data_IF_090688009721
#
_entry.id   IF_090688009721
#
_cell.length_a   1.000
_cell.length_b   1.000
_cell.length_c   1.000
_cell.angle_alpha   90.00
_cell.angle_beta   90.00
_cell.angle_gamma   90.00
#
_symmetry.space_group_name_H-M   'P 1'
#
loop_
_entity.id
_entity.type
_entity.pdbx_description
1 polymer ?
#
# COMPACT_ATOMS: atom_id res chain seq x y z
N UNK A 1 -16.90 -13.53 -21.44
CA UNK A 1 -16.30 -12.23 -21.13
C UNK A 1 -14.96 -13.12 -21.32
N UNK A 2 -14.27 -11.71 -22.32
CA UNK A 2 -12.41 -12.43 -22.47
C UNK A 2 -11.70 -12.20 -21.30
N UNK A 3 -11.28 -13.22 -20.53
CA UNK A 3 -10.34 -13.34 -19.55
C UNK A 3 -9.33 -12.41 -19.90
N UNK A 4 -8.97 -11.65 -18.79
CA UNK A 4 -7.19 -11.21 -18.65
C UNK A 4 -6.38 -12.01 -18.75
N UNK A 5 -5.19 -11.32 -19.65
CA UNK A 5 -4.27 -12.41 -19.56
C UNK A 5 -3.34 -12.16 -18.89
N UNK A 6 -2.96 -12.87 -17.85
CA UNK A 6 -1.97 -12.58 -16.48
C UNK A 6 -0.63 -12.48 -17.21
N UNK A 7 -0.37 -12.79 -18.47
CA UNK A 7 1.15 -12.84 -18.49
C UNK A 7 1.16 -10.49 -19.10
N UNK A 8 0.23 -10.16 -19.86
CA UNK A 8 -0.19 -9.06 -19.99
C UNK A 8 -0.23 -7.51 -18.37
N UNK A 9 -1.09 -8.38 -17.38
CA UNK A 9 -0.60 -7.87 -16.46
C UNK A 9 0.51 -7.60 -15.58
N UNK A 10 1.53 -8.87 -15.45
CA UNK A 10 3.14 -9.08 -14.94
C UNK A 10 3.59 -8.07 -16.10
N UNK A 11 3.40 -7.74 -16.60
CA UNK A 11 4.35 -6.82 -17.85
C UNK A 11 4.11 -5.48 -17.05
N UNK A 12 3.34 -5.37 -16.96
CA UNK A 12 2.29 -3.86 -16.69
C UNK A 12 2.98 -3.47 -15.06
N UNK A 13 3.02 -4.86 -14.15
CA UNK A 13 3.41 -4.57 -13.16
C UNK A 13 4.91 -4.44 -12.68
N UNK A 14 5.61 -5.18 -13.58
CA UNK A 14 7.07 -5.11 -13.64
C UNK A 14 7.60 -3.88 -13.96
N UNK A 15 7.19 -3.20 -15.21
CA UNK A 15 7.39 -2.18 -15.33
C UNK A 15 7.34 -0.86 -14.27
N UNK A 16 5.94 -1.08 -13.61
CA UNK A 16 5.41 -0.26 -12.30
C UNK A 16 5.99 0.01 -11.71
N UNK A 17 6.79 -1.43 -10.99
CA UNK A 17 8.12 -1.52 -10.03
C UNK A 17 9.44 -0.74 -10.58
N UNK A 18 9.51 -1.04 -11.52
CA UNK A 18 11.00 -0.20 -12.23
C UNK A 18 10.77 1.63 -12.36
N UNK A 19 10.03 1.76 -12.50
CA UNK A 19 9.79 2.92 -12.56
C UNK A 19 9.74 3.58 -11.52
N UNK A 20 9.10 3.02 -10.70
CA UNK A 20 8.63 3.90 -9.14
C UNK A 20 10.09 3.52 -8.68
N UNK A 21 10.71 2.66 -8.61
CA UNK A 21 12.03 2.41 -7.95
C UNK A 21 13.47 3.27 -8.76
N UNK A 22 13.21 3.34 -9.76
CA UNK A 22 14.29 4.41 -10.78
C UNK A 22 13.89 6.06 -10.18
N UNK A 23 12.74 6.21 -10.33
CA UNK A 23 12.43 7.65 -9.50
C UNK A 23 12.61 7.76 -8.50
N UNK A 24 12.40 7.10 -7.27
CA UNK A 24 13.32 6.84 -6.11
C UNK A 24 14.41 6.94 -5.89
N UNK A 25 15.34 6.12 -6.57
CA UNK A 25 16.64 6.00 -6.76
C UNK A 25 17.26 7.10 -6.69
N UNK A 26 16.52 7.83 -7.87
CA UNK A 26 16.89 9.35 -8.25
C UNK A 26 17.02 10.51 -7.46
N UNK A 27 16.01 10.16 -6.50
CA UNK A 27 15.42 11.48 -5.46
C UNK A 27 16.31 11.21 -4.40
N UNK A 28 16.76 9.83 -4.05
CA UNK A 28 17.39 9.39 -3.09
C UNK A 28 19.06 9.40 -3.06
N UNK A 29 19.37 9.42 -4.71
CA UNK A 29 21.35 9.19 -4.86
C UNK A 29 21.58 8.00 -4.42
N UNK A 30 20.95 6.43 -4.17
CA UNK A 30 21.09 5.52 -3.98
C UNK A 30 20.29 4.49 -4.18
N UNK A 31 20.99 3.24 -4.60
CA UNK A 31 20.22 2.50 -5.34
C UNK A 31 20.06 1.14 -4.88
N UNK A 32 18.32 0.86 -4.83
CA UNK A 32 17.44 -0.46 -4.81
C UNK A 32 18.52 -2.12 -4.81
N UNK A 33 18.83 -2.49 -3.75
CA UNK A 33 18.54 -4.17 -3.96
C UNK A 33 17.55 -4.90 -4.40
N UNK A 34 18.18 -5.60 -5.71
CA UNK A 34 16.84 -6.70 -6.26
C UNK A 34 16.93 -8.03 -6.17
N UNK A 35 16.40 -8.60 -5.30
CA UNK A 35 15.89 -9.82 -4.67
C UNK A 35 15.19 -10.40 -5.38
N UNK A 36 15.84 -11.47 -6.59
CA UNK A 36 14.81 -12.21 -7.28
C UNK A 36 14.77 -13.77 -6.36
N UNK A 37 13.76 -13.77 -6.26
CA UNK A 37 12.95 -15.22 -5.35
C UNK A 37 12.12 -15.78 -6.35
N UNK A 38 12.10 -17.51 -6.24
CA UNK A 38 11.65 -18.75 -6.70
C UNK A 38 10.85 -19.15 -5.59
N UNK A 39 9.67 -19.72 -5.79
CA UNK A 39 9.24 -20.61 -4.43
C UNK A 39 10.06 -22.10 -4.89
N UNK A 40 9.89 -22.84 -3.93
CA UNK A 40 10.87 -23.74 -3.77
C UNK A 40 9.49 -25.20 -4.82
N UNK A 41 9.65 -26.19 -5.29
CA UNK A 41 8.61 -27.65 -5.79
C UNK A 41 8.27 -28.46 -4.22
N UNK A 42 6.92 -27.59 -4.28
CA UNK A 42 6.52 -28.35 -3.02
C UNK A 42 5.85 -27.65 -2.17
N UNK A 43 5.60 -26.51 -1.99
CA UNK A 43 6.10 -25.32 -1.09
C UNK A 43 4.07 -24.76 -1.36
N UNK A 44 3.73 -24.77 -0.34
CA UNK A 44 1.93 -24.30 -0.49
C UNK A 44 1.60 -23.30 -1.50
N UNK A 45 2.63 -22.38 -2.04
CA UNK A 45 2.38 -21.44 -2.93
C UNK A 45 3.43 -21.84 -3.70
N UNK A 46 3.41 -21.23 -5.49
CA UNK A 46 4.15 -21.34 -6.15
C UNK A 46 4.70 -20.28 -6.74
N UNK A 47 5.40 -20.06 -7.40
CA UNK A 47 5.74 -18.58 -8.30
C UNK A 47 6.79 -17.72 -7.83
N UNK A 48 7.08 -17.22 -8.66
CA UNK A 48 8.22 -16.04 -7.94
C UNK A 48 7.51 -14.70 -7.91
N UNK A 49 8.84 -13.47 -7.79
CA UNK A 49 8.73 -12.16 -7.60
C UNK A 49 10.45 -11.79 -7.35
N UNK A 50 10.07 -10.11 -7.11
CA UNK A 50 11.39 -9.23 -7.39
C UNK A 50 11.09 -8.37 -5.89
N UNK A 51 11.80 -8.52 -5.19
CA UNK A 51 11.43 -7.62 -3.84
C UNK A 51 12.77 -6.77 -4.12
N UNK A 52 12.50 -5.06 -4.37
CA UNK A 52 13.40 -4.41 -4.02
C UNK A 52 13.36 -3.25 -3.06
N UNK A 53 14.67 -3.46 -2.40
CA UNK A 53 14.96 -2.86 -1.30
C UNK A 53 15.72 -1.31 -1.32
N UNK A 54 15.46 -0.58 -0.54
CA UNK A 54 16.90 0.66 0.24
C UNK A 54 16.56 0.75 0.99
N UNK A 55 17.70 0.54 2.08
CA UNK A 55 18.44 0.87 3.53
C UNK A 55 19.16 1.91 3.93
N UNK A 56 19.18 2.43 4.57
CA UNK A 56 20.17 3.69 4.76
C UNK A 56 20.15 4.74 3.58
N UNK A 57 19.05 5.01 2.94
CA UNK A 57 19.35 6.25 1.87
C UNK A 57 18.83 7.51 2.60
N UNK A 58 19.82 8.73 1.78
CA UNK A 58 19.63 9.99 2.20
C UNK A 58 18.44 10.47 2.53
N UNK A 59 17.30 10.12 1.63
CA UNK A 59 15.99 10.59 1.79
C UNK A 59 15.08 9.67 2.49
N UNK A 60 15.56 8.29 2.30
CA UNK A 60 14.62 7.08 2.93
C UNK A 60 15.23 6.37 3.63
N UNK A 61 15.35 5.91 5.17
CA UNK A 61 15.56 5.12 6.18
C UNK A 61 15.14 3.65 5.17
N UNK A 62 14.30 3.64 4.87
CA UNK A 62 13.77 2.20 4.14
C UNK A 62 12.92 2.51 2.91
N UNK A 63 12.73 1.97 2.15
CA UNK A 63 12.32 1.72 0.98
C UNK A 63 11.79 0.44 0.32
N UNK A 64 10.79 -0.31 0.53
CA UNK A 64 10.83 -1.20 -0.41
C UNK A 64 9.74 -1.26 -1.18
N UNK A 65 9.93 -2.36 -2.14
CA UNK A 65 8.87 -2.37 -2.90
C UNK A 65 8.78 -3.58 -4.25
N UNK A 66 7.83 -4.57 -3.93
CA UNK A 66 7.57 -5.99 -4.17
C UNK A 66 6.75 -6.47 -4.95
N UNK A 67 7.04 -6.82 -5.71
CA UNK A 67 6.23 -7.26 -6.92
C UNK A 67 6.35 -9.13 -6.55
N UNK A 68 5.20 -9.54 -7.43
CA UNK A 68 4.85 -10.85 -6.64
C UNK A 68 3.72 -11.60 -8.06
N UNK A 69 4.10 -12.84 -8.07
CA UNK A 69 3.54 -13.52 -9.33
C UNK A 69 3.27 -15.34 -8.77
N UNK A 70 2.24 -15.46 -8.07
CA UNK A 70 1.97 -16.90 -6.96
C UNK A 70 1.00 -17.04 -7.75
N UNK A 71 0.48 -19.08 -7.30
CA UNK A 71 -0.30 -19.63 -7.51
C UNK A 71 -0.34 -20.36 -6.18
N UNK A 72 -1.49 -20.99 -5.69
CA UNK A 72 -1.73 -21.66 -4.77
C UNK A 72 -3.04 -22.90 -5.16
N UNK A 73 -3.20 -23.76 -4.76
CA UNK A 73 -4.37 -24.73 -4.83
C UNK A 73 -5.63 -24.41 -4.29
N UNK A 74 -5.71 -23.37 -3.17
CA UNK A 74 -6.71 -23.32 -2.51
C UNK A 74 -6.79 -21.51 -2.12
N UNK A 75 -7.79 -21.03 -2.31
CA UNK A 75 -7.92 -19.69 -1.90
C UNK A 75 -8.28 -19.80 -0.34
N UNK A 76 -7.29 -18.71 0.54
CA UNK A 76 -7.77 -18.70 1.54
C UNK A 76 -8.78 -18.00 1.90
N UNK A 77 -9.29 -18.47 3.54
CA UNK A 77 -10.76 -17.80 4.25
C UNK A 77 -10.62 -16.48 3.64
N UNK A 78 -9.38 -15.57 4.01
CA UNK A 78 -9.66 -14.40 4.29
C UNK A 78 -9.73 -13.65 2.77
N UNK A 79 -9.34 -13.96 1.90
CA UNK A 79 -9.97 -13.96 0.07
C UNK A 79 -11.13 -14.60 -0.45
N UNK A 80 -11.73 -15.54 0.28
CA UNK A 80 -13.46 -16.01 -0.34
C UNK A 80 -14.33 -15.12 0.69
N UNK A 81 -14.25 -14.60 1.87
CA UNK A 81 -14.88 -13.69 2.31
C UNK A 81 -16.49 -13.23 1.69
N UNK A 82 -16.08 -12.39 0.61
CA UNK A 82 -17.58 -12.10 -0.54
C UNK A 82 -17.31 -12.56 -1.27
N UNK A 83 -16.91 -14.17 -1.85
CA UNK A 83 -16.88 -15.32 -2.70
C UNK A 83 -17.26 -16.67 -2.05
N UNK A 84 -18.14 -17.01 -1.75
CA UNK A 84 -18.21 -18.21 -1.10
C UNK A 84 -18.32 -18.99 -1.80
N UNK A 85 -18.67 -19.56 -2.90
CA UNK A 85 -18.39 -19.82 -3.84
C UNK A 85 -16.89 -20.37 -4.77
N UNK A 86 -15.93 -19.97 -4.62
CA UNK A 86 -14.51 -19.81 -4.71
C UNK A 86 -14.03 -20.37 -3.75
N UNK A 87 -14.48 -21.39 -2.55
CA UNK A 87 -13.85 -21.14 -1.43
C UNK A 87 -13.48 -22.44 -1.84
N UNK A 88 -11.96 -22.80 -1.53
CA UNK A 88 -10.81 -24.04 -2.03
C UNK A 88 -10.65 -23.95 -3.51
N UNK A 89 -11.06 -22.91 -4.35
CA UNK A 89 -10.50 -22.78 -5.27
C UNK A 89 -9.26 -22.83 -5.66
N UNK A 90 -8.52 -23.27 -6.46
CA UNK A 90 -7.33 -22.96 -7.78
C UNK A 90 -7.32 -21.46 -7.64
N UNK A 91 -6.35 -20.82 -7.24
CA UNK A 91 -5.89 -19.30 -7.77
C UNK A 91 -4.52 -19.03 -7.98
N UNK A 92 -4.59 -18.00 -8.71
CA UNK A 92 -3.37 -16.84 -9.37
C UNK A 92 -3.63 -15.26 -8.93
N UNK A 93 -2.35 -14.86 -8.20
CA UNK A 93 -2.40 -13.83 -7.87
C UNK A 93 -0.99 -12.82 -8.21
N UNK A 94 -0.90 -11.63 -9.02
CA UNK A 94 -0.33 -10.76 -9.30
C UNK A 94 -0.30 -9.28 -8.38
N UNK A 95 0.53 -8.95 -8.39
CA UNK A 95 0.76 -7.76 -7.49
C UNK A 95 2.11 -6.92 -7.28
N UNK A 96 2.17 -5.36 -7.31
CA UNK A 96 2.90 -5.05 -6.48
C UNK A 96 2.12 -4.01 -5.29
N UNK A 97 3.22 -4.59 -4.36
CA UNK A 97 3.36 -3.71 -3.05
C UNK A 97 4.49 -2.79 -2.52
N UNK A 98 3.91 -1.64 -2.08
CA UNK A 98 5.59 -0.84 -1.63
C UNK A 98 5.29 0.15 -0.44
N UNK A 99 6.11 0.26 0.60
CA UNK A 99 6.00 1.06 1.47
C UNK A 99 6.99 1.43 1.52
N UNK A 100 7.27 3.46 2.00
CA UNK A 100 8.49 4.33 1.92
C UNK A 100 8.42 4.74 3.24
N UNK A 101 9.71 4.67 4.52
CA UNK A 101 9.64 5.58 5.47
C UNK A 101 10.73 6.05 5.01
N UNK A 102 10.56 7.51 4.98
CA UNK A 102 11.25 8.55 5.05
C UNK A 102 11.94 9.26 6.17
N UNK A 103 13.49 9.46 6.12
CA UNK A 103 14.27 9.82 7.19
C UNK A 103 13.90 10.99 7.67
N UNK A 104 13.33 12.07 7.12
CA UNK A 104 12.98 13.16 7.32
C UNK A 104 11.59 13.08 8.36
N UNK A 105 11.09 14.11 9.25
CA UNK A 105 10.21 13.69 10.14
C UNK A 105 8.64 14.26 8.92
N UNK A 106 9.03 15.12 8.05
CA UNK A 106 8.17 15.71 7.87
C UNK A 106 7.76 15.57 6.40
N UNK A 107 8.23 14.49 6.25
CA UNK A 107 7.97 13.82 4.81
C UNK A 107 7.03 12.78 5.34
N UNK A 108 6.26 11.95 4.67
CA UNK A 108 4.94 11.20 5.17
C UNK A 108 5.37 10.24 4.62
N UNK A 109 5.12 8.50 5.60
CA UNK A 109 4.82 7.53 5.07
C UNK A 109 3.91 7.80 4.02
N UNK A 110 4.02 6.71 2.96
CA UNK A 110 3.40 6.13 1.87
C UNK A 110 3.22 4.64 1.38
N UNK A 111 2.31 4.37 1.70
CA UNK A 111 2.08 2.59 0.90
C UNK A 111 1.14 2.29 -0.18
N UNK A 112 1.30 1.77 -1.02
CA UNK A 112 0.36 1.71 -2.47
C UNK A 112 0.49 0.01 -2.60
N UNK A 113 -0.67 -0.47 -2.84
CA UNK A 113 -0.62 -1.82 -3.64
C UNK A 113 -1.50 -1.80 -4.14
N UNK A 114 -1.30 -2.75 -5.69
CA UNK A 114 -2.17 -2.97 -7.11
C UNK A 114 -1.59 -4.38 -6.92
N UNK A 115 -3.26 -5.01 -7.15
CA UNK A 115 -3.15 -6.20 -7.48
C UNK A 115 -4.00 -7.24 -8.19
N UNK A 116 -4.17 -8.24 -9.51
CA UNK A 116 -5.39 -9.27 -9.63
C UNK A 116 -5.15 -10.35 -9.17
N UNK A 117 -6.16 -10.75 -8.74
CA UNK A 117 -6.31 -12.19 -8.60
C UNK A 117 -7.48 -12.96 -9.55
N UNK A 118 -7.17 -14.25 -9.72
CA UNK A 118 -8.08 -14.61 -10.73
C UNK A 118 -8.47 -15.94 -9.71
N UNK A 119 -9.15 -16.90 -10.15
CA UNK A 119 -9.90 -17.76 -9.46
C UNK A 119 -10.50 -18.95 -10.18
N UNK A 120 -10.38 -20.36 -10.48
CA UNK A 120 -11.47 -21.15 -11.17
C UNK A 120 -12.09 -21.63 -10.10
N UNK A 121 -13.35 -21.55 -10.20
CA UNK A 121 -14.44 -22.04 -9.50
C UNK A 121 -14.21 -23.97 -9.36
N UNK A 122 -14.26 -24.66 -8.29
CA UNK A 122 -14.09 -26.57 -8.60
C UNK A 122 -15.51 -26.87 -9.42
N UNK A 123 -16.52 -26.10 -9.60
CA UNK A 123 -17.07 -27.02 -10.49
C UNK A 123 -17.24 -26.94 -12.05
N UNK A 124 -15.97 -26.34 -12.06
CA UNK A 124 -15.61 -26.30 -14.04
C UNK A 124 -16.24 -24.92 -14.60
N UNK A 125 -16.45 -24.00 -13.95
CA UNK A 125 -17.02 -22.75 -14.48
C UNK A 125 -15.96 -21.70 -15.08
N UNK A 126 -16.08 -20.63 -15.62
CA UNK A 126 -15.24 -19.62 -15.99
C UNK A 126 -14.22 -19.35 -14.74
N UNK A 127 -13.13 -19.30 -15.42
CA UNK A 127 -12.53 -18.24 -14.34
C UNK A 127 -12.66 -16.70 -13.83
N UNK A 128 -12.98 -16.78 -12.26
CA UNK A 128 -12.70 -15.12 -11.94
C UNK A 128 -12.33 -14.35 -12.20
N UNK A 129 -11.77 -13.04 -12.08
CA UNK A 129 -10.96 -12.31 -12.10
C UNK A 129 -11.66 -10.98 -11.35
N UNK A 130 -10.66 -10.38 -10.36
CA UNK A 130 -10.86 -9.20 -9.81
C UNK A 130 -9.66 -8.60 -9.49
N UNK A 131 -9.87 -7.51 -8.68
CA UNK A 131 -8.69 -6.42 -8.65
C UNK A 131 -8.89 -5.61 -7.02
N UNK A 132 -7.73 -5.60 -6.39
CA UNK A 132 -7.67 -4.76 -5.41
C UNK A 132 -6.61 -3.87 -5.41
N UNK A 133 -6.39 -2.92 -4.70
CA UNK A 133 -5.34 -1.79 -4.56
C UNK A 133 -5.73 -0.85 -3.91
N UNK A 134 -5.19 0.80 -4.16
CA UNK A 134 -5.32 2.17 -3.33
C UNK A 134 -3.84 2.32 -2.70
N UNK A 135 -3.90 3.69 -2.55
CA UNK A 135 -2.54 4.12 -1.72
C UNK A 135 -2.98 5.08 -0.89
N UNK A 136 -2.40 5.13 -0.07
CA UNK A 136 -2.68 6.09 1.29
C UNK A 136 -1.29 6.62 2.46
N UNK A 137 -1.38 7.87 2.44
CA UNK A 137 -0.35 8.67 3.04
C UNK A 137 -0.29 8.61 4.58
N UNK A 138 0.82 8.38 5.20
CA UNK A 138 0.51 8.20 6.73
C UNK A 138 1.66 9.72 6.99
N UNK A 139 1.26 10.82 7.45
CA UNK A 139 2.04 12.20 7.80
C UNK A 139 2.62 11.87 9.45
N UNK A 140 3.71 12.85 9.95
CA UNK A 140 3.98 12.64 11.66
C UNK A 140 3.49 13.80 11.95
N UNK A 141 4.05 14.83 10.87
CA UNK A 141 3.43 16.11 10.96
C UNK A 141 2.76 16.53 9.52
N UNK A 142 1.49 16.73 9.89
CA UNK A 142 0.36 17.59 9.19
C UNK A 142 0.54 18.48 8.10
N UNK A 143 0.55 18.97 6.76
CA UNK A 143 0.52 19.70 5.93
C UNK A 143 -0.86 19.89 5.06
N UNK A 144 -1.79 20.56 4.95
CA UNK A 144 -2.98 20.44 4.79
C UNK A 144 -2.76 20.37 2.69
N UNK A 145 -1.71 21.72 2.22
CA UNK A 145 -1.08 21.09 0.90
C UNK A 145 -0.76 19.93 0.09
N UNK A 146 -0.05 19.35 1.01
CA UNK A 146 0.12 17.82 0.66
C UNK A 146 -1.10 16.64 0.94
N UNK A 147 -1.79 16.82 1.56
CA UNK A 147 -3.07 15.92 2.38
C UNK A 147 -4.30 16.13 0.70
N UNK A 148 -4.42 17.17 0.67
CA UNK A 148 -5.12 17.98 -0.53
C UNK A 148 -4.59 17.73 -1.75
N UNK A 149 -2.95 17.55 -2.14
CA UNK A 149 -2.45 17.53 -3.62
C UNK A 149 -2.58 15.93 -3.48
N UNK A 150 -2.07 15.10 -2.84
CA UNK A 150 -2.34 13.48 -2.67
C UNK A 150 -4.00 12.94 -2.75
N UNK A 151 -5.04 13.59 -2.18
CA UNK A 151 -6.49 13.30 -2.51
C UNK A 151 -6.40 13.37 -3.93
N UNK A 152 -6.24 14.56 -4.03
CA UNK A 152 -6.47 15.50 -5.84
C UNK A 152 -5.99 14.75 -6.76
N UNK A 153 -5.04 14.19 -6.77
CA UNK A 153 -4.34 13.48 -7.58
C UNK A 153 -4.69 11.69 -7.45
N UNK A 154 -5.39 11.20 -6.66
CA UNK A 154 -6.47 10.23 -5.99
C UNK A 154 -7.76 10.04 -7.14
N UNK A 155 -8.41 11.94 -6.77
CA UNK A 155 -9.94 11.80 -7.46
C UNK A 155 -9.47 11.87 -8.88
N UNK A 156 -8.08 12.96 -9.28
CA UNK A 156 -8.50 12.48 -10.58
C UNK A 156 -7.68 11.41 -11.80
N UNK A 157 -7.30 10.24 -10.92
CA UNK A 157 -6.94 9.12 -11.43
C UNK A 157 -8.18 8.02 -11.48
N UNK A 158 -9.15 8.75 -10.87
CA UNK A 158 -10.10 7.64 -10.67
C UNK A 158 -11.84 8.36 -11.35
N UNK A 159 -11.64 9.27 -12.37
CA UNK A 159 -12.42 10.16 -12.47
C UNK A 159 -12.71 9.24 -14.19
N UNK A 160 -12.38 9.19 -14.66
CA UNK A 160 -12.36 8.36 -15.92
C UNK A 160 -13.35 7.60 -15.69
N UNK A 161 -13.79 6.76 -14.52
CA UNK A 161 -14.36 5.84 -13.85
C UNK A 161 -15.32 5.66 -13.56
N UNK A 162 -15.84 6.87 -13.17
CA UNK A 162 -17.07 7.73 -12.59
C UNK A 162 -16.86 8.11 -11.33
N UNK A 163 -17.30 9.44 -11.47
CA UNK A 163 -17.51 10.16 -10.10
C UNK A 163 -18.13 9.57 -8.77
N UNK A 164 -18.30 8.67 -8.83
CA UNK A 164 -18.44 8.02 -7.51
C UNK A 164 -17.29 7.63 -7.03
N UNK A 165 -16.17 6.74 -7.60
CA UNK A 165 -15.60 6.42 -7.14
C UNK A 165 -14.09 6.73 -6.09
N UNK A 166 -14.04 7.82 -6.05
CA UNK A 166 -13.09 8.90 -5.36
C UNK A 166 -13.74 8.97 -3.97
N UNK A 167 -14.59 9.57 -4.04
CA UNK A 167 -15.41 9.44 -2.80
C UNK A 167 -15.90 7.61 -2.00
N UNK A 168 -16.15 7.01 -2.70
CA UNK A 168 -16.26 5.69 -2.06
C UNK A 168 -15.18 4.83 -1.50
N UNK A 169 -14.53 4.73 -2.81
CA UNK A 169 -13.03 4.45 -2.11
C UNK A 169 -12.32 5.22 -1.22
N UNK A 170 -12.25 6.45 -1.28
CA UNK A 170 -11.68 7.47 -0.01
C UNK A 170 -12.23 6.71 1.56
N UNK A 171 -13.87 6.85 1.41
CA UNK A 171 -14.46 5.70 2.61
C UNK A 171 -13.99 4.68 3.11
N UNK A 172 -13.92 3.91 1.51
CA UNK A 172 -13.15 2.69 2.40
C UNK A 172 -11.62 2.72 2.76
N UNK A 173 -10.45 3.39 2.14
CA UNK A 173 -10.03 3.74 2.76
C UNK A 173 -9.61 4.26 4.29
N UNK A 174 -10.58 4.91 4.83
CA UNK A 174 -10.50 5.68 6.55
C UNK A 174 -10.86 4.29 7.10
N UNK A 175 -11.80 3.54 6.38
CA UNK A 175 -12.52 2.33 7.20
C UNK A 175 -11.26 1.34 7.50
N UNK A 176 -10.42 1.19 6.23
CA UNK A 176 -9.85 -0.28 6.67
C UNK A 176 -8.24 -0.18 7.68
N UNK A 177 -8.31 1.26 7.03
CA UNK A 177 -6.64 2.19 7.76
C UNK A 177 -7.16 2.52 9.26
N UNK A 178 -8.25 2.28 9.70
CA UNK A 178 -8.55 3.38 11.29
C UNK A 178 -8.08 1.85 12.15
N UNK A 179 -7.06 2.40 13.04
CA UNK A 179 -6.77 1.65 14.34
C UNK A 179 -7.75 1.43 15.26
N UNK A 180 -8.59 0.54 15.37
CA UNK A 180 -9.55 0.61 16.52
C UNK A 180 -9.03 0.43 17.75
N UNK A 181 -8.09 -0.37 18.23
CA UNK A 181 -7.21 -0.06 19.67
C UNK A 181 -7.13 1.25 20.20
N UNK A 182 -6.80 1.86 19.10
CA UNK A 182 -6.05 3.23 19.47
C UNK A 182 -7.35 4.11 19.06
N UNK A 183 -8.26 4.04 18.40
CA UNK A 183 -9.42 5.39 17.86
C UNK A 183 -9.14 6.15 17.39
N UNK A 184 -7.63 6.36 16.61
CA UNK A 184 -7.64 6.92 15.18
C UNK A 184 -7.52 6.03 14.23
N UNK A 185 -7.22 7.53 13.19
CA UNK A 185 -6.76 7.26 11.86
C UNK A 185 -5.28 6.97 12.10
N UNK A 186 -4.85 5.63 10.90
CA UNK A 186 -3.27 5.67 10.84
C UNK A 186 -2.85 6.66 9.89
N UNK A 187 -3.29 7.66 9.13
CA UNK A 187 -2.94 9.01 8.54
C UNK A 187 -4.07 9.30 7.89
N UNK A 188 -3.42 10.26 6.91
CA UNK A 188 -4.50 10.97 6.43
C UNK A 188 -5.69 9.82 4.63
N UNK A 189 -5.08 9.21 5.07
CA UNK A 189 -5.94 8.04 4.02
C UNK A 189 -5.45 8.28 2.73
N UNK A 190 -6.32 8.25 1.35
CA UNK A 190 -6.29 8.04 0.10
C UNK A 190 -7.07 7.35 -0.66
N UNK A 191 -6.91 6.51 -1.51
CA UNK A 191 -7.81 5.48 -1.86
C UNK A 191 -7.73 3.57 -1.69
N UNK A 192 -8.92 2.82 -1.10
CA UNK A 192 -8.73 1.53 -1.41
C UNK A 192 -9.80 1.13 -1.88
N UNK A 193 -9.61 -0.29 -2.66
CA UNK A 193 -10.56 -0.79 -3.25
C UNK A 193 -9.95 -2.33 -2.93
N UNK A 194 -11.26 -3.10 -2.78
CA UNK A 194 -10.74 -4.90 -2.79
C UNK A 194 -12.34 -5.15 -3.58
N UNK A 195 -11.77 -6.32 -4.20
CA UNK A 195 -12.89 -7.72 -4.62
C UNK A 195 -13.33 -7.03 -6.10
N UNK A 196 -13.29 -6.07 -7.05
CA UNK A 196 -13.28 -4.97 -7.48
C UNK A 196 -13.38 -5.51 -8.88
N UNK A 197 -14.53 -5.24 -9.45
CA UNK A 197 -15.19 -6.41 -11.24
C UNK A 197 -15.87 -5.68 -11.33
N UNK A 198 -16.53 -4.50 -10.78
CA UNK A 198 -17.57 -3.78 -11.35
C UNK A 198 -17.83 -3.38 -12.79
N UNK A 199 -17.13 -3.02 -13.52
CA UNK A 199 -16.26 -2.54 -14.60
C UNK A 199 -16.21 -2.79 -15.71
N UNK A 200 -16.55 -4.25 -15.43
CA UNK A 200 -15.96 -6.01 -16.35
C UNK A 200 -14.17 -6.02 -16.33
N UNK A 201 -13.73 -6.95 -16.52
CA UNK A 201 -12.33 -7.40 -16.49
C UNK A 201 -11.55 -5.69 -17.15
N UNK A 202 -11.55 -5.51 -18.18
CA UNK A 202 -10.49 -4.59 -18.90
C UNK A 202 -11.03 -3.27 -18.75
N UNK A 203 -11.73 -2.85 -17.93
CA UNK A 203 -11.84 -1.49 -17.27
C UNK A 203 -11.42 -1.12 -15.79
N UNK A 204 -11.55 -2.85 -15.31
CA UNK A 204 -11.36 -2.86 -13.87
C UNK A 204 -9.84 -2.63 -13.94
N UNK A 205 -9.06 -3.54 -14.92
CA UNK A 205 -7.42 -3.73 -15.18
C UNK A 205 -7.61 -2.22 -15.37
N UNK A 206 -8.08 -1.23 -16.37
CA UNK A 206 -7.57 0.17 -16.78
C UNK A 206 -7.49 1.36 -15.32
N UNK A 207 -9.03 1.24 -14.66
CA UNK A 207 -8.63 1.96 -13.12
C UNK A 207 -7.64 1.84 -12.01
N UNK A 208 -7.38 -0.08 -12.01
CA UNK A 208 -5.95 -0.33 -11.30
C UNK A 208 -4.64 0.56 -11.78
N UNK A 209 -4.79 0.34 -13.04
CA UNK A 209 -3.64 1.06 -13.99
C UNK A 209 -3.56 2.22 -13.65
N UNK A 210 -4.63 3.12 -13.39
CA UNK A 210 -4.74 4.18 -13.46
C UNK A 210 -4.39 4.63 -12.40
N UNK A 211 -4.78 4.27 -10.52
CA UNK A 211 -3.86 4.71 -9.30
C UNK A 211 -2.80 3.98 -9.59
N UNK A 212 -2.19 3.12 -10.05
CA UNK A 212 -1.14 2.44 -9.89
C UNK A 212 0.16 3.73 -10.34
N UNK A 213 -0.50 4.55 -11.70
CA UNK A 213 0.53 4.95 -12.54
C UNK A 213 0.96 6.42 -11.94
N UNK A 214 -0.80 6.89 -11.21
CA UNK A 214 -0.53 8.17 -10.51
C UNK A 214 0.18 8.19 -9.43
N UNK A 215 0.96 7.22 -8.61
CA UNK A 215 1.48 7.21 -7.96
C UNK A 215 2.81 8.05 -7.48
N UNK A 216 3.81 8.23 -8.55
CA UNK A 216 4.99 9.36 -8.53
C UNK A 216 4.27 10.89 -8.50
N UNK A 217 3.10 10.89 -8.77
CA UNK A 217 2.84 12.26 -9.11
C UNK A 217 2.10 12.50 -7.74
N UNK A 218 1.72 11.22 -7.26
CA UNK A 218 0.79 11.65 -5.66
C UNK A 218 2.00 11.81 -4.60
N UNK A 219 3.34 11.34 -4.49
CA UNK A 219 4.27 11.34 -4.05
C UNK A 219 4.96 12.16 -3.93
N UNK A 220 5.97 11.89 -4.94
CA UNK A 220 7.26 12.96 -5.76
C UNK A 220 6.98 14.64 -5.35
N UNK A 221 5.91 15.28 -5.73
CA UNK A 221 6.18 16.33 -5.11
C UNK A 221 6.09 16.85 -3.66
N UNK A 222 5.37 16.28 -2.48
CA UNK A 222 5.72 16.36 -1.15
C UNK A 222 7.31 15.96 -0.62
N UNK A 223 7.63 14.53 -0.96
CA UNK A 223 9.02 14.27 -0.98
C UNK A 223 9.55 15.79 -1.20
N UNK A 224 10.24 15.78 -2.59
CA UNK A 224 10.38 17.06 -2.83
C UNK A 224 10.58 18.58 -2.04
N UNK A 225 9.30 18.33 -1.02
CA UNK A 225 8.77 19.98 -0.53
C UNK A 225 9.83 19.51 0.80
N UNK A 226 9.28 18.59 1.42
CA UNK A 226 9.69 17.85 2.66
C UNK A 226 11.17 17.53 3.08
N UNK A 227 11.39 16.67 1.89
CA UNK A 227 12.64 15.85 2.54
C UNK A 227 14.28 17.37 2.89
N UNK A 228 14.30 18.38 2.60
CA UNK A 228 15.36 19.06 3.72
C UNK A 228 14.72 20.30 4.66
N UNK A 229 13.43 19.85 5.18
CA UNK A 229 12.86 20.96 6.29
C UNK A 229 13.79 20.20 7.73
N UNK A 230 13.98 21.56 7.72
CA UNK A 230 14.89 21.66 9.24
C UNK A 230 13.92 20.88 10.18
N UNK A 231 14.49 19.82 11.32
CA UNK A 231 13.92 19.15 12.28
C UNK A 231 14.88 18.32 13.08
N UNK A 232 14.42 18.27 14.32
CA UNK A 232 15.73 18.22 15.78
C UNK A 232 15.31 16.72 16.08
N UNK A 233 15.49 16.29 17.26
CA UNK A 233 15.12 15.41 18.03
C UNK A 233 14.08 14.96 18.46
N UNK A 234 13.29 16.35 18.98
CA UNK A 234 11.81 16.06 19.19
C UNK A 234 11.02 15.36 18.36
N UNK A 235 11.25 16.12 16.73
CA UNK A 235 10.30 15.92 15.57
C UNK A 235 10.58 13.96 14.94
N UNK A 236 11.84 13.86 15.50
CA UNK A 236 12.47 12.21 15.07
C UNK A 236 11.73 11.02 16.34
N UNK A 237 11.62 11.80 17.51
CA UNK A 237 11.32 10.77 18.72
C UNK A 237 9.81 10.73 18.21
N UNK A 238 8.97 11.63 17.87
CA UNK A 238 7.80 11.95 17.47
C UNK A 238 7.30 10.80 16.50
N UNK A 239 8.27 11.23 15.40
CA UNK A 239 8.48 10.17 14.01
C UNK A 239 8.49 8.46 14.38
N UNK A 240 9.10 8.24 15.74
CA UNK A 240 9.55 6.96 15.74
C UNK A 240 8.05 5.88 17.03
N UNK A 241 7.12 7.23 17.54
CA UNK A 241 6.75 6.60 18.11
C UNK A 241 5.21 6.44 17.05
N UNK A 242 4.98 7.95 16.23
CA UNK A 242 4.39 7.62 15.05
C UNK A 242 4.14 5.94 14.33
N UNK A 243 5.52 5.78 13.84
CA UNK A 243 5.58 4.38 13.37
C UNK A 243 5.06 3.38 14.18
N UNK A 244 5.64 3.17 15.25
CA UNK A 244 4.82 2.07 16.26
C UNK A 244 3.46 2.10 16.43
N UNK A 245 2.25 3.07 15.67
CA UNK A 245 1.31 2.73 14.91
C UNK A 245 1.17 2.17 13.70
N UNK A 246 2.24 2.64 13.15
CA UNK A 246 1.68 1.97 11.60
C UNK A 246 1.98 0.23 11.44
N UNK A 247 3.06 0.14 12.87
CA UNK A 247 4.02 -0.81 12.70
C UNK A 247 2.20 -2.07 13.68
N UNK A 248 1.76 -1.47 14.74
CA UNK A 248 0.30 -1.87 15.07
C UNK A 248 -0.59 -1.92 14.18
N UNK A 249 -0.47 -1.38 13.47
CA UNK A 249 -1.91 -1.83 11.80
C UNK A 249 -1.24 -2.98 11.12
N UNK A 250 0.10 -2.84 10.53
CA UNK A 250 0.46 -3.75 9.52
C UNK A 250 0.54 -5.35 10.42
N UNK A 251 0.69 -5.74 11.83
CA UNK A 251 0.93 -6.99 12.27
C UNK A 251 -0.10 -7.36 13.39
N UNK A 252 -1.33 -6.12 12.95
CA UNK A 252 -2.45 -7.18 13.81
C UNK A 252 -3.62 -6.55 13.33
N UNK A 253 -3.95 -5.70 12.34
CA UNK A 253 -5.26 -5.23 11.71
C UNK A 253 -4.77 -5.86 9.92
N UNK A 254 -3.77 -5.60 9.35
CA UNK A 254 -3.57 -5.60 7.97
C UNK A 254 -3.91 -7.08 7.37
N UNK A 255 -5.04 -7.36 6.48
CA UNK A 255 -5.33 -8.25 5.92
C UNK A 255 -4.53 -9.16 4.91
N UNK A 256 -3.69 -7.98 4.02
CA UNK A 256 -2.70 -8.60 3.56
C UNK A 256 -1.39 -8.91 4.11
N UNK A 257 -0.80 -8.40 5.11
CA UNK A 257 0.24 -9.18 6.05
C UNK A 257 -0.27 -10.51 6.49
N UNK A 258 -1.43 -10.61 7.04
CA UNK A 258 -1.63 -12.14 7.67
C UNK A 258 -2.15 -13.04 6.45
N UNK A 259 -2.95 -12.55 5.35
CA UNK A 259 -2.78 -13.28 4.46
C UNK A 259 -1.91 -14.02 3.39
N UNK A 260 -0.54 -12.63 3.77
CA UNK A 260 1.18 -13.48 2.96
C UNK A 260 1.59 -14.34 3.87
N UNK A 261 1.34 -14.21 5.11
CA UNK A 261 2.00 -15.30 6.70
C UNK A 261 1.51 -16.46 6.56
N UNK A 262 -0.05 -16.35 6.50
CA UNK A 262 -1.04 -17.69 6.69
C UNK A 262 -0.50 -18.47 5.16
N UNK A 263 -0.62 -17.95 4.38
CA UNK A 263 -0.50 -18.57 3.12
C UNK A 263 1.30 -19.29 2.69
N UNK A 264 1.71 -18.77 3.59
CA UNK A 264 3.65 -19.22 3.81
C UNK A 264 4.09 -18.38 2.19
N UNK A 265 4.17 -17.12 2.26
CA UNK A 265 4.55 -15.85 1.64
C UNK A 265 6.29 -15.59 2.26
N UNK A 266 6.60 -15.10 1.35
CA UNK A 266 7.90 -14.70 1.47
C UNK A 266 8.26 -13.46 2.78
N UNK A 267 8.91 -14.56 3.80
CA UNK A 267 8.24 -13.35 5.28
C UNK A 267 9.19 -11.99 5.04
N UNK A 268 10.41 -12.35 4.45
CA UNK A 268 11.37 -10.90 4.30
C UNK A 268 10.56 -9.93 3.26
N UNK A 269 9.63 -10.48 2.48
CA UNK A 269 9.35 -9.52 0.95
C UNK A 269 7.84 -8.94 1.49
N UNK A 270 7.32 -9.85 2.97
CA UNK A 270 6.49 -8.99 3.61
C UNK A 270 6.36 -8.00 4.74
N UNK A 271 7.55 -8.39 5.54
CA UNK A 271 8.35 -7.29 6.58
C UNK A 271 9.24 -6.68 6.17
N UNK A 272 9.49 -6.24 4.79
CA UNK A 272 9.99 -5.26 4.21
C UNK A 272 9.09 -3.69 4.09
N UNK A 273 7.65 -3.86 4.49
CA UNK A 273 6.97 -2.88 5.06
C UNK A 273 6.81 -1.97 6.04
N UNK A 274 8.02 -3.07 7.26
CA UNK A 274 7.96 -2.45 8.39
C UNK A 274 8.78 -0.90 8.21
N UNK A 275 8.65 -0.37 9.46
CA UNK A 275 10.11 0.74 9.21
C UNK A 275 11.20 0.11 10.27
N UNK A 276 12.25 0.42 10.14
CA UNK A 276 13.39 0.22 10.46
C UNK A 276 13.76 0.54 12.13
N UNK A 277 13.24 1.39 12.22
CA UNK A 277 13.11 1.65 13.85
C UNK A 277 11.82 2.28 14.05
N UNK A 278 11.36 1.83 15.16
CA UNK A 278 9.74 2.73 15.49
C UNK A 278 10.10 2.56 17.38
N UNK A 279 9.31 3.29 17.81
CA UNK A 279 9.56 3.35 19.77
C UNK A 279 7.70 3.67 20.00
N UNK A 280 7.71 3.08 21.34
CA UNK A 280 6.27 2.97 22.26
C UNK A 280 6.39 3.52 23.33
N UNK A 281 5.78 4.54 23.88
CA UNK A 281 5.73 5.26 24.85
C UNK A 281 4.80 4.92 26.28
N UNK A 282 4.06 4.74 27.35
CA UNK A 282 3.54 4.85 27.77
C UNK A 282 2.50 5.72 28.40
N UNK A 283 1.45 5.93 27.76
CA UNK A 283 0.57 6.92 27.70
C UNK A 283 0.95 8.73 27.34
N UNK A 284 1.53 8.59 26.36
CA UNK A 284 2.58 9.44 25.73
C UNK A 284 1.58 11.02 25.78
N UNK A 285 2.26 12.02 26.19
CA UNK A 285 1.34 12.80 26.35
C UNK A 285 1.90 14.18 24.75
N UNK A 286 0.73 14.70 24.50
CA UNK A 286 1.48 15.71 23.54
C UNK A 286 1.21 17.30 24.06
N UNK A 287 1.82 18.19 23.61
CA UNK A 287 1.91 19.83 24.23
C UNK A 287 0.48 20.14 23.50
N UNK A 288 -0.53 20.87 24.42
CA UNK A 288 -1.18 21.43 23.39
C UNK A 288 -1.53 22.89 22.68
N UNK A 289 -1.29 22.65 21.47
CA UNK A 289 -1.48 23.51 20.31
C UNK A 289 0.01 23.02 19.84
N UNK A 290 0.65 22.05 20.34
CA UNK A 290 1.93 21.87 19.19
C UNK A 290 1.24 21.36 17.77
N UNK A 291 2.51 20.91 16.68
CA UNK A 291 2.19 20.65 15.85
C UNK A 291 2.12 18.67 15.96
N UNK A 292 2.71 18.09 16.98
CA UNK A 292 1.84 16.98 17.06
C UNK A 292 0.39 16.90 17.73
N UNK A 293 0.15 17.53 18.62
CA UNK A 293 -1.14 17.75 18.83
C UNK A 293 -2.35 18.17 17.63
N UNK A 294 -2.03 19.29 17.12
CA UNK A 294 -2.63 19.08 16.22
C UNK A 294 -2.67 18.21 14.79
N UNK A 295 -1.44 17.16 14.64
CA UNK A 295 -1.65 16.50 13.96
C UNK A 295 -2.88 15.16 13.97
N UNK A 296 -2.87 14.81 15.74
CA UNK A 296 -4.30 14.11 15.73
C UNK A 296 -5.62 14.92 15.78
N UNK A 297 -5.61 16.62 15.84
CA UNK A 297 -6.68 17.19 15.77
C UNK A 297 -7.47 17.06 14.52
N UNK A 298 -6.39 17.39 13.55
CA UNK A 298 -6.58 17.65 12.13
C UNK A 298 -6.81 16.68 10.92
N UNK A 299 -5.81 15.66 11.24
CA UNK A 299 -5.12 14.96 9.89
C UNK A 299 -5.37 13.66 10.54
N UNK A 300 -5.70 13.15 11.81
CA UNK A 300 -5.63 11.68 12.23
C UNK A 300 -7.21 11.55 12.35
N UNK A 301 -8.06 12.02 11.81
CA UNK A 301 -9.44 12.10 12.07
C UNK A 301 -9.96 11.88 10.39
N UNK A 302 -11.21 11.86 9.99
CA UNK A 302 -11.99 11.82 8.93
C UNK A 302 -12.36 12.86 8.51
N UNK A 303 -11.94 13.29 7.54
CA UNK A 303 -12.07 14.63 6.48
C UNK A 303 -11.93 14.18 5.22
N UNK A 304 -12.91 15.37 4.66
CA UNK A 304 -12.74 15.42 3.14
C UNK A 304 -11.40 16.43 2.97
N UNK A 305 -10.90 16.29 1.89
CA UNK A 305 -9.49 16.63 1.67
C UNK A 305 -10.00 17.92 0.24
N UNK A 306 -11.03 17.15 -0.48
CA UNK A 306 -11.39 17.45 -2.12
C UNK A 306 -12.87 17.57 -2.11
#
# INVERSE_FOLDING_TARGET
MKSIDPLTVRSFLLGLQERITDAIAAIDGSTFLADHWQKEPGEALQGNGITKILENGRVFERAGCGFSHVRGPKLPPSATQHRPELAGAPFEALGVSLVFHPRNPYVPTVHMNVRMLTATPANGGEPVCWFGGGMDLTPYYGFEEDAVHFHQTCKDALAPFGGDKYPRFKLWCDEYFYLKHRQEQRGIGGVFFDDFQELGPERSLAMMQGVANSFLQAYVPIVKRRQDTTCGEREREFQLYRRGRYVEFNLVWDRGTHFGLQSGGRTESILMSMPPLASWAYQRQVAAGSPEARLYADFLVRREWV
#
